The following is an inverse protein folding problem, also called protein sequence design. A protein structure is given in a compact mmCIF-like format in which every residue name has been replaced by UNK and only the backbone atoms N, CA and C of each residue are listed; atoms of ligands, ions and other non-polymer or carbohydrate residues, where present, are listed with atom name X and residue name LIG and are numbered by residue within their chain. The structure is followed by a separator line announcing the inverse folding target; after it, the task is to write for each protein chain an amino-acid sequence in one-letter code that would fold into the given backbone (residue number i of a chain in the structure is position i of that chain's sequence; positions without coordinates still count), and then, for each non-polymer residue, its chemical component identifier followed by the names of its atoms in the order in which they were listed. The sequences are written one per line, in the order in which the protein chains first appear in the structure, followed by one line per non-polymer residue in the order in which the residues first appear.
data_IF_725570919387
#
_entry.id   IF_725570919387
#
_cell.length_a   1.000
_cell.length_b   1.000
_cell.length_c   1.000
_cell.angle_alpha   90.00
_cell.angle_beta   90.00
_cell.angle_gamma   90.00
#
_symmetry.space_group_name_H-M   'P 1'
#
loop_
_entity.id
_entity.type
_entity.pdbx_description
1 polymer ?
#
# COMPACT_ATOMS: atom_id res chain seq x y z
N UNK A 1 11.62 -0.33 31.48
CA UNK A 1 10.49 -0.43 30.07
C UNK A 1 9.33 -0.89 29.98
N UNK A 2 7.96 0.25 30.21
CA UNK A 2 6.75 -0.55 30.47
C UNK A 2 6.48 -1.25 29.39
N UNK A 3 6.34 -2.74 29.09
CA UNK A 3 6.30 -3.51 28.30
C UNK A 3 5.03 -3.24 27.72
N UNK A 4 4.21 -2.97 28.05
CA UNK A 4 2.57 -2.54 26.71
C UNK A 4 2.81 -1.00 26.00
N UNK A 5 3.79 -0.06 25.98
CA UNK A 5 3.98 0.95 25.33
C UNK A 5 5.07 0.38 23.92
N UNK A 6 4.39 0.43 22.76
CA UNK A 6 4.52 0.63 22.00
C UNK A 6 5.10 2.01 20.95
N UNK A 7 6.17 2.15 20.26
CA UNK A 7 6.77 2.65 19.47
C UNK A 7 7.07 2.78 18.00
N UNK A 8 6.25 3.78 17.08
CA UNK A 8 6.26 3.23 15.91
C UNK A 8 6.85 4.73 14.94
N UNK A 9 7.74 4.13 13.92
CA UNK A 9 7.91 4.80 13.15
C UNK A 9 6.67 5.28 11.76
N UNK A 10 5.56 6.45 11.92
CA UNK A 10 4.51 6.69 10.75
C UNK A 10 5.17 7.44 9.64
N UNK A 11 4.58 7.41 8.24
CA UNK A 11 4.19 8.37 7.18
C UNK A 11 2.74 8.38 7.29
N UNK A 12 2.57 9.26 6.41
CA UNK A 12 1.28 9.73 6.26
C UNK A 12 0.68 8.94 4.87
N UNK A 13 -0.10 8.32 4.93
CA UNK A 13 -0.84 7.37 3.87
C UNK A 13 -1.86 8.00 3.35
N UNK A 14 -3.36 8.39 4.00
CA UNK A 14 -4.39 9.26 3.86
C UNK A 14 -4.88 10.11 4.77
N UNK A 15 -5.28 11.23 4.27
CA UNK A 15 -6.17 11.86 5.52
C UNK A 15 -7.14 11.91 4.89
N UNK A 16 -8.56 12.06 6.03
CA UNK A 16 -9.97 12.31 5.47
C UNK A 16 -10.56 11.25 5.18
N UNK A 17 -10.17 10.20 5.76
CA UNK A 17 -10.58 8.80 4.78
C UNK A 17 -11.47 8.36 5.98
N UNK A 18 -12.89 7.23 5.63
CA UNK A 18 -13.01 6.43 6.29
C UNK A 18 -12.55 5.47 6.77
N UNK A 19 -12.55 5.50 8.37
CA UNK A 19 -11.61 4.24 8.71
C UNK A 19 -12.49 2.63 8.87
N UNK A 20 -11.44 1.75 8.49
CA UNK A 20 -11.79 0.16 7.84
C UNK A 20 -13.28 -0.23 9.07
N UNK A 21 -12.37 -0.07 10.63
CA UNK A 21 -13.06 -0.81 11.43
C UNK A 21 -13.83 -0.37 12.49
N UNK A 22 -13.94 1.66 12.08
CA UNK A 22 -14.70 2.53 12.71
C UNK A 22 -15.22 3.25 11.54
N UNK A 23 -16.48 2.67 11.01
CA UNK A 23 -16.90 3.52 9.29
C UNK A 23 -17.40 4.23 10.12
N UNK A 24 -18.50 4.97 10.95
CA UNK A 24 -19.21 5.67 11.26
C UNK A 24 -18.05 7.60 11.81
N UNK A 25 -16.80 7.32 11.85
CA UNK A 25 -15.82 8.00 12.00
C UNK A 25 -14.88 8.38 10.62
N UNK A 26 -14.29 9.34 10.37
CA UNK A 26 -13.24 9.90 9.63
C UNK A 26 -12.18 9.85 10.56
N UNK A 27 -10.71 10.04 9.57
CA UNK A 27 -9.58 10.27 10.41
C UNK A 27 -8.54 10.11 9.17
N UNK A 28 -7.15 9.62 9.67
CA UNK A 28 -5.94 9.79 9.38
C UNK A 28 -5.87 8.13 8.82
N UNK A 29 -4.91 7.98 7.99
CA UNK A 29 -4.43 6.70 8.00
C UNK A 29 -2.60 6.57 7.84
N UNK A 30 -2.15 5.86 8.33
CA UNK A 30 -0.81 5.72 8.45
C UNK A 30 0.06 4.64 8.09
N UNK A 31 0.69 4.68 7.12
CA UNK A 31 1.82 3.29 7.14
C UNK A 31 2.93 3.50 7.68
N UNK A 32 3.48 2.71 8.46
CA UNK A 32 4.20 2.40 9.65
C UNK A 32 5.10 1.10 9.88
N UNK A 33 5.81 1.15 11.06
CA UNK A 33 6.40 -0.26 11.39
C UNK A 33 7.23 -0.02 12.69
N UNK A 34 7.05 -0.78 13.44
CA UNK A 34 8.11 -0.81 14.65
C UNK A 34 9.43 -0.10 14.85
N UNK A 35 9.58 0.81 15.13
CA UNK A 35 11.29 1.31 15.37
C UNK A 35 12.01 0.45 15.92
N UNK A 36 11.97 -0.46 17.14
CA UNK A 36 12.43 -1.09 17.46
C UNK A 36 12.84 -2.94 16.55
N UNK A 37 12.26 -2.84 15.81
CA UNK A 37 12.59 -4.03 14.64
C UNK A 37 13.81 -3.36 13.68
N UNK A 38 14.06 -2.14 13.55
CA UNK A 38 15.32 -1.64 12.37
C UNK A 38 16.21 -1.41 13.16
N UNK A 39 17.22 -2.29 12.36
CA UNK A 39 18.56 -2.44 13.10
C UNK A 39 20.05 -1.76 11.33
N UNK A 40 20.83 -1.60 11.33
CA UNK A 40 22.19 -1.53 10.36
C UNK A 40 21.96 -2.01 8.78
N UNK A 41 21.37 -2.82 9.47
CA UNK A 41 21.22 -3.80 8.22
C UNK A 41 20.02 -4.37 7.77
N UNK A 42 18.80 -3.48 8.21
CA UNK A 42 17.59 -3.82 7.72
C UNK A 42 17.25 -3.20 6.44
N UNK A 43 17.07 -4.25 5.74
CA UNK A 43 16.36 -4.10 3.98
C UNK A 43 14.62 -3.85 3.94
N UNK A 44 14.38 -4.45 4.84
CA UNK A 44 12.72 -4.63 5.37
C UNK A 44 12.54 -5.01 6.62
N UNK A 45 11.24 -4.59 6.83
CA UNK A 45 10.66 -4.70 7.88
C UNK A 45 8.82 -5.18 8.04
N UNK A 46 8.41 -5.47 9.03
CA UNK A 46 6.94 -5.52 9.02
C UNK A 46 6.08 -4.56 9.23
N UNK A 47 5.14 -3.93 8.45
CA UNK A 47 4.47 -2.81 8.19
C UNK A 47 3.42 -2.65 8.63
N UNK A 48 2.91 -1.84 9.31
CA UNK A 48 1.38 -1.86 9.76
C UNK A 48 0.63 -0.67 9.56
N UNK A 49 -1.21 -0.93 9.34
CA UNK A 49 -2.07 0.02 9.15
C UNK A 49 -1.99 1.00 10.52
N UNK A 50 -2.12 1.99 10.98
CA UNK A 50 -2.39 2.80 12.13
C UNK A 50 -3.32 4.02 11.62
N UNK A 51 -4.53 3.76 11.95
CA UNK A 51 -5.90 4.40 11.65
C UNK A 51 -6.17 5.37 13.22
N UNK A 52 -6.70 6.53 12.86
CA UNK A 52 -6.88 7.43 14.08
C UNK A 52 -7.67 8.30 13.79
N UNK A 53 -9.01 8.01 14.80
CA UNK A 53 -9.74 9.78 14.39
C UNK A 53 -9.61 10.98 13.96
N UNK A 54 -10.04 11.87 13.27
CA UNK A 54 -9.77 13.00 13.11
C UNK A 54 -9.71 13.59 14.35
N UNK A 55 -10.72 13.62 15.36
CA UNK A 55 -10.63 14.34 16.46
C UNK A 55 -9.35 13.75 17.39
N UNK A 56 -8.93 12.83 17.75
CA UNK A 56 -7.97 12.30 18.16
C UNK A 56 -6.79 12.81 17.76
N UNK A 57 -6.77 13.10 16.61
CA UNK A 57 -5.16 13.77 15.49
C UNK A 57 -5.11 15.02 15.59
N UNK A 58 -5.76 15.63 14.80
CA UNK A 58 -6.16 17.06 14.65
C UNK A 58 -6.04 17.66 15.60
N UNK A 59 -6.57 17.58 17.00
CA UNK A 59 -6.39 18.13 18.22
C UNK A 59 -5.61 17.96 19.04
N UNK A 60 -4.92 17.23 18.94
CA UNK A 60 -3.46 17.57 19.74
C UNK A 60 -2.96 18.64 20.11
N UNK A 61 -2.66 18.89 21.17
CA UNK A 61 -2.05 20.39 21.90
C UNK A 61 -0.98 19.41 22.18
N UNK A 62 0.11 20.90 21.78
CA UNK A 62 1.49 20.96 22.45
C UNK A 62 1.14 21.27 24.01
N UNK A 63 2.54 20.71 24.63
CA UNK A 63 2.85 21.49 26.13
C UNK A 63 2.09 22.92 26.36
N UNK A 64 2.27 23.97 24.80
CA UNK A 64 1.37 25.45 25.06
C UNK A 64 0.70 25.60 25.07
N UNK A 65 -0.40 24.31 24.84
CA UNK A 65 -2.08 24.41 24.53
C UNK A 65 -2.06 24.13 22.81
N UNK A 66 -1.35 24.95 22.03
CA UNK A 66 -1.33 25.24 20.60
C UNK A 66 -1.50 23.88 19.59
N UNK A 67 -2.45 23.74 19.28
CA UNK A 67 -2.66 23.03 18.00
C UNK A 67 -1.74 21.84 17.30
N UNK A 68 -0.67 20.87 17.84
CA UNK A 68 0.40 20.44 17.07
C UNK A 68 0.45 19.85 16.31
N UNK A 69 -0.23 19.21 15.81
CA UNK A 69 -0.31 18.46 14.67
C UNK A 69 -0.27 18.95 13.27
N UNK A 70 -0.93 20.62 13.44
CA UNK A 70 -1.57 21.01 11.91
C UNK A 70 -0.02 22.02 11.88
N UNK A 71 1.28 22.47 12.42
CA UNK A 71 2.34 23.59 12.04
C UNK A 71 3.09 22.21 11.73
N UNK A 72 2.67 20.91 11.90
CA UNK A 72 4.08 19.72 10.88
C UNK A 72 3.15 19.31 9.75
N UNK A 73 2.09 19.49 9.80
CA UNK A 73 1.03 18.37 9.15
C UNK A 73 1.31 18.69 7.10
N UNK A 74 1.71 19.81 6.57
CA UNK A 74 2.47 19.83 5.33
C UNK A 74 3.81 19.15 5.27
N UNK A 75 4.71 19.08 6.32
CA UNK A 75 6.07 18.64 6.42
C UNK A 75 5.67 17.07 6.39
N UNK A 76 5.06 16.24 6.86
CA UNK A 76 4.40 15.44 7.05
C UNK A 76 3.60 14.40 5.67
N UNK A 77 3.04 15.60 5.32
CA UNK A 77 2.77 14.96 4.01
C UNK A 77 3.42 14.78 2.70
N UNK A 78 4.34 16.07 2.88
CA UNK A 78 5.20 15.77 1.87
C UNK A 78 6.14 14.95 2.02
N UNK A 79 6.19 13.79 2.93
CA UNK A 79 7.48 13.33 3.49
C UNK A 79 8.30 14.10 3.99
N UNK A 80 8.75 15.54 4.38
CA UNK A 80 9.74 15.90 4.65
C UNK A 80 10.13 15.60 6.39
N UNK A 81 9.21 14.79 7.02
CA UNK A 81 9.17 14.83 8.08
C UNK A 81 8.58 13.47 8.64
N UNK A 82 8.88 12.66 9.33
CA UNK A 82 7.92 11.33 10.05
C UNK A 82 7.56 11.77 11.41
N UNK A 83 6.38 10.97 11.43
CA UNK A 83 5.79 10.97 13.22
C UNK A 83 6.51 9.59 13.78
N UNK A 84 6.81 9.75 14.78
CA UNK A 84 7.01 9.06 16.04
C UNK A 84 6.04 9.12 16.85
N UNK A 85 4.91 7.98 16.56
CA UNK A 85 4.06 7.55 17.57
C UNK A 85 3.92 6.28 18.40
N UNK A 86 3.59 6.86 19.88
CA UNK A 86 3.72 6.05 21.03
C UNK A 86 2.30 5.58 22.07
N UNK A 87 1.64 4.17 21.52
CA UNK A 87 0.50 4.24 22.14
C UNK A 87 0.63 2.74 23.23
N UNK A 88 -0.78 2.62 23.67
CA UNK A 88 -0.70 1.42 24.33
C UNK A 88 -1.79 0.85 23.77
N UNK A 89 -1.94 -0.28 24.21
CA UNK A 89 -3.54 -1.06 23.89
C UNK A 89 -4.65 -0.69 24.28
N UNK A 90 -6.12 -0.29 24.11
CA UNK A 90 -6.89 -0.01 24.81
C UNK A 90 -8.07 -0.27 24.20
N UNK A 91 -9.48 -0.87 24.96
CA UNK A 91 -10.43 -0.95 24.71
C UNK A 91 -11.27 0.12 24.21
N UNK A 92 -10.89 1.52 24.91
CA UNK A 92 -11.66 2.97 24.50
C UNK A 92 -10.76 3.53 23.68
N UNK A 93 -9.32 3.20 23.50
CA UNK A 93 -9.14 3.71 22.40
C UNK A 93 -9.64 4.47 20.84
N UNK A 94 -8.97 5.53 20.60
CA UNK A 94 -9.77 6.41 19.48
C UNK A 94 -8.75 5.97 18.22
N UNK A 95 -7.91 5.16 18.04
CA UNK A 95 -7.56 4.71 17.03
C UNK A 95 -7.25 2.93 17.33
N UNK A 96 -6.44 2.50 15.94
CA UNK A 96 -6.21 0.75 16.06
C UNK A 96 -5.17 0.58 14.42
N UNK A 97 -4.99 -0.14 15.10
CA UNK A 97 -3.83 -0.69 13.76
C UNK A 97 -4.01 -2.21 13.71
N UNK A 98 -3.33 -2.34 12.65
CA UNK A 98 -3.30 -3.98 12.03
C UNK A 98 -2.19 -3.96 11.20
N UNK A 99 -1.12 -5.45 11.13
CA UNK A 99 -0.15 -5.42 10.32
C UNK A 99 -0.63 -5.54 9.12
N UNK A 100 -0.16 -5.08 8.15
CA UNK A 100 0.00 -5.01 6.47
C UNK A 100 -0.82 -5.86 5.90
N UNK A 101 0.50 -6.96 5.88
CA UNK A 101 0.68 -8.64 4.79
C UNK A 101 0.71 -9.46 5.60
N UNK A 102 0.33 -10.27 5.26
CA UNK A 102 0.40 -11.81 6.54
C UNK A 102 1.02 -12.97 5.33
N UNK A 103 1.66 -13.95 5.62
CA UNK A 103 1.79 -15.08 5.20
C UNK A 103 0.30 -15.74 4.74
N UNK A 104 -0.13 -16.88 3.40
CA UNK A 104 -1.25 -17.44 3.70
C UNK A 104 -1.47 -18.74 4.82
N UNK A 105 -0.19 -18.90 5.34
CA UNK A 105 -0.18 -19.84 6.19
C UNK A 105 -0.40 -19.16 8.19
N UNK A 106 -0.13 -17.84 8.03
CA UNK A 106 -0.19 -17.28 9.18
C UNK A 106 -1.84 -17.28 9.53
N UNK A 107 -2.13 -17.68 10.81
CA UNK A 107 -3.49 -18.14 10.97
C UNK A 107 -4.88 -17.38 10.84
N UNK A 108 -5.77 -17.67 9.94
CA UNK A 108 -7.00 -17.05 9.10
C UNK A 108 -7.48 -16.05 10.53
N UNK A 109 -7.51 -16.70 11.61
CA UNK A 109 -8.29 -16.22 12.36
C UNK A 109 -8.27 -14.57 13.53
N UNK A 110 -6.92 -14.66 13.20
CA UNK A 110 -6.07 -13.43 13.73
C UNK A 110 -5.90 -12.08 12.99
N UNK A 111 -6.56 -11.39 11.91
CA UNK A 111 -6.84 -9.89 11.85
C UNK A 111 -7.52 -9.53 12.81
N UNK A 112 -7.55 -9.40 13.95
CA UNK A 112 -7.58 -8.52 14.59
C UNK A 112 -7.18 -7.29 15.30
N UNK A 113 -7.58 -6.11 13.95
CA UNK A 113 -7.01 -5.05 14.47
C UNK A 113 -7.00 -4.93 16.22
N UNK A 114 -6.45 -4.09 16.71
CA UNK A 114 -5.73 -4.03 17.93
C UNK A 114 -6.17 -2.10 18.48
N UNK A 115 -7.52 -1.96 19.23
CA UNK A 115 -7.67 -0.56 19.66
C UNK A 115 -6.55 -0.19 20.47
N UNK A 116 -6.43 1.19 19.87
CA UNK A 116 -4.99 1.95 20.47
C UNK A 116 -5.37 3.07 21.59
N UNK A 117 -4.73 3.21 22.88
CA UNK A 117 -4.62 4.60 23.21
C UNK A 117 -3.10 5.43 22.77
N UNK A 118 -3.14 6.46 22.09
CA UNK A 118 -2.19 7.36 21.88
C UNK A 118 -1.71 8.16 22.95
N UNK A 119 -0.33 8.00 23.35
CA UNK A 119 0.26 8.70 24.76
C UNK A 119 0.78 9.62 24.08
N UNK A 120 1.44 9.73 22.64
CA UNK A 120 2.76 10.88 22.51
C UNK A 120 2.68 10.87 20.78
N UNK A 121 2.71 11.90 19.63
CA UNK A 121 2.58 12.11 18.83
C UNK A 121 4.30 13.12 18.88
N UNK A 122 5.25 13.13 18.11
CA UNK A 122 6.00 13.50 17.66
C UNK A 122 6.88 13.69 16.61
N UNK A 123 6.78 14.98 15.19
CA UNK A 123 7.44 15.52 14.26
C UNK A 123 8.88 15.17 14.09
N UNK A 124 9.50 14.40 13.46
CA UNK A 124 10.92 14.41 13.86
C UNK A 124 11.24 15.01 12.18
N UNK A 125 12.07 15.49 12.11
CA UNK A 125 12.94 15.87 11.02
C UNK A 125 14.27 15.69 10.59
N UNK A 126 14.72 15.35 9.34
CA UNK A 126 16.28 14.89 9.18
C UNK A 126 16.99 15.48 10.02
N UNK A 127 16.96 16.94 10.11
CA UNK A 127 18.16 17.46 10.89
C UNK A 127 17.83 17.05 12.55
N UNK A 128 17.16 16.44 13.00
CA UNK A 128 17.17 16.51 14.50
C UNK A 128 17.92 15.25 15.16
N UNK A 129 19.17 16.19 15.73
CA UNK A 129 20.18 14.81 16.40
C UNK A 129 19.42 14.53 17.70
N UNK A 130 18.84 14.70 17.79
CA UNK A 130 18.30 14.35 19.55
C UNK A 130 17.22 12.89 19.53
N UNK A 131 16.89 12.34 18.52
CA UNK A 131 16.30 11.31 18.24
C UNK A 131 16.99 10.19 17.89
N UNK A 132 16.78 8.77 18.83
CA UNK A 132 17.74 7.74 18.91
C UNK A 132 17.60 7.08 17.56
N UNK A 133 18.37 6.59 16.86
CA UNK A 133 17.90 6.12 15.72
C UNK A 133 18.01 6.83 14.44
N UNK A 134 17.77 8.35 14.41
CA UNK A 134 16.93 9.25 13.37
C UNK A 134 17.47 9.00 12.17
N UNK A 135 19.21 9.31 12.16
CA UNK A 135 20.02 8.98 10.87
C UNK A 135 20.08 7.47 10.17
N UNK A 136 19.62 6.25 10.96
CA UNK A 136 19.28 4.50 10.73
C UNK A 136 17.52 4.85 10.22
N UNK A 137 16.37 5.12 10.77
CA UNK A 137 15.55 5.80 10.20
C UNK A 137 15.25 6.60 8.97
N UNK A 138 15.88 7.55 8.78
CA UNK A 138 16.28 8.20 7.80
C UNK A 138 16.82 7.78 6.13
N UNK A 139 17.95 7.33 6.88
CA UNK A 139 18.24 5.99 5.54
C UNK A 139 17.55 5.16 5.32
N UNK A 140 16.70 4.20 5.91
CA UNK A 140 15.65 3.45 5.96
C UNK A 140 14.98 3.76 4.86
N UNK A 141 14.20 5.07 5.41
CA UNK A 141 12.95 5.69 4.32
C UNK A 141 13.01 6.22 3.56
N UNK A 142 14.54 6.41 2.80
CA UNK A 142 14.91 7.22 2.14
C UNK A 142 15.95 6.18 0.50
N UNK A 143 16.20 4.78 1.18
CA UNK A 143 16.83 3.49 0.85
C UNK A 143 16.02 3.02 -0.59
N UNK A 144 16.34 3.12 -1.43
CA UNK A 144 15.56 2.47 -2.72
C UNK A 144 16.53 1.55 -3.50
N UNK A 145 15.68 -0.10 -2.33
CA UNK A 145 16.49 -1.26 -2.54
C UNK A 145 15.98 -2.44 -3.48
N UNK A 146 14.53 -1.95 -4.26
CA UNK A 146 13.76 -2.77 -4.98
C UNK A 146 14.58 -2.99 -6.42
N UNK A 147 14.39 -4.64 -6.59
CA UNK A 147 15.05 -5.11 -7.78
C UNK A 147 14.37 -3.83 -8.81
N UNK A 148 15.32 -3.92 -9.69
CA UNK A 148 15.20 -3.20 -11.05
C UNK A 148 15.10 -3.72 -12.26
N UNK A 149 14.33 -3.61 -13.05
CA UNK A 149 13.93 -4.22 -15.05
C UNK A 149 13.74 -3.12 -15.67
N UNK A 150 14.45 -2.86 -16.29
CA UNK A 150 14.28 -1.66 -17.70
C UNK A 150 13.01 -2.22 -18.05
N UNK A 151 12.87 -3.39 -18.69
CA UNK A 151 11.31 -3.73 -19.51
C UNK A 151 11.01 -5.26 -19.26
N UNK A 152 9.86 -5.48 -19.17
CA UNK A 152 9.61 -6.93 -18.65
C UNK A 152 8.78 -6.64 -20.08
N UNK A 153 9.50 -8.11 -20.87
CA UNK A 153 8.69 -8.74 -21.96
C UNK A 153 7.85 -9.97 -21.39
N UNK A 154 6.79 -10.54 -21.54
CA UNK A 154 5.74 -11.32 -21.58
C UNK A 154 5.04 -11.91 -22.42
N UNK A 155 5.18 -13.16 -23.12
CA UNK A 155 4.06 -13.70 -23.88
C UNK A 155 3.10 -14.79 -23.79
N UNK A 156 1.72 -14.16 -23.61
CA UNK A 156 0.89 -15.17 -23.18
C UNK A 156 -0.20 -15.83 -24.19
N UNK A 157 0.22 -16.65 -24.90
CA UNK A 157 -0.33 -17.76 -25.90
C UNK A 157 -1.67 -17.72 -25.43
N UNK A 158 -2.95 -17.75 -26.67
CA UNK A 158 -4.26 -17.52 -25.89
C UNK A 158 -4.93 -16.74 -26.60
N UNK A 159 -6.34 -16.71 -26.21
CA UNK A 159 -7.30 -15.84 -25.99
C UNK A 159 -7.41 -14.82 -25.21
N UNK A 160 -7.23 -13.60 -25.09
CA UNK A 160 -7.19 -12.42 -24.28
C UNK A 160 -8.43 -12.25 -23.50
N UNK A 161 -8.70 -12.50 -22.11
CA UNK A 161 -9.90 -11.92 -21.45
C UNK A 161 -9.87 -11.12 -20.41
N UNK A 162 -10.41 -9.78 -20.11
CA UNK A 162 -10.42 -9.06 -19.67
C UNK A 162 -11.80 -8.84 -18.32
N UNK A 163 -11.43 -9.07 -16.53
CA UNK A 163 -12.54 -9.50 -16.22
C UNK A 163 -11.99 -7.92 -15.17
N UNK A 164 -13.39 -6.86 -15.07
CA UNK A 164 -13.26 -5.84 -14.28
C UNK A 164 -14.07 -6.68 -12.88
N UNK A 165 -13.67 -5.99 -11.82
CA UNK A 165 -14.12 -6.31 -10.37
C UNK A 165 -14.50 -4.84 -9.37
N UNK A 166 -15.61 -5.12 -9.15
CA UNK A 166 -16.32 -4.21 -8.41
C UNK A 166 -15.65 -4.17 -7.00
N UNK A 167 -14.87 -3.02 -6.74
CA UNK A 167 -13.79 -3.04 -5.41
C UNK A 167 -14.53 -1.40 -4.80
N UNK A 168 -15.44 -0.83 -5.07
CA UNK A 168 -16.02 0.40 -4.82
C UNK A 168 -14.63 1.76 -5.36
N UNK A 169 -14.42 2.38 -4.37
CA UNK A 169 -13.19 3.64 -4.81
C UNK A 169 -11.69 3.03 -5.12
N UNK A 170 -11.58 2.15 -5.52
CA UNK A 170 -9.89 1.30 -5.93
C UNK A 170 -10.25 1.03 -7.42
N UNK A 171 -9.42 0.46 -7.46
CA UNK A 171 -9.33 -0.27 -9.26
C UNK A 171 -8.99 -1.62 -9.06
N UNK A 172 -9.50 -2.90 -9.94
CA UNK A 172 -9.16 -3.88 -9.72
C UNK A 172 -9.77 -4.71 -11.13
N UNK A 173 -8.88 -5.05 -11.78
CA UNK A 173 -8.99 -5.89 -13.36
C UNK A 173 -8.19 -7.07 -13.64
N UNK A 174 -8.64 -8.23 -14.24
CA UNK A 174 -7.84 -9.07 -14.58
C UNK A 174 -7.60 -9.44 -16.00
N UNK A 175 -6.72 -9.50 -16.59
CA UNK A 175 -5.95 -9.62 -17.97
C UNK A 175 -5.08 -11.22 -17.63
N UNK A 176 -6.04 -11.94 -18.43
CA UNK A 176 -5.80 -13.53 -18.23
C UNK A 176 -5.73 -14.00 -19.63
N UNK A 177 -5.59 -15.66 -19.99
CA UNK A 177 -5.28 -16.36 -20.86
C UNK A 177 -6.37 -17.65 -20.77
N UNK A 178 -6.75 -17.58 -19.12
CA UNK A 178 -7.05 -19.06 -18.83
C UNK A 178 -5.78 -19.82 -18.28
N UNK A 179 -4.83 -19.73 -18.43
CA UNK A 179 -4.19 -20.44 -17.60
C UNK A 179 -2.94 -19.28 -16.99
N UNK A 180 -2.48 -18.31 -17.42
CA UNK A 180 -2.04 -16.91 -16.46
C UNK A 180 -2.44 -15.85 -16.89
N UNK A 181 -2.19 -15.04 -15.91
CA UNK A 181 -2.90 -13.76 -15.29
C UNK A 181 -2.48 -12.39 -15.22
N UNK A 182 -2.63 -11.08 -15.07
CA UNK A 182 -1.76 -10.22 -14.99
C UNK A 182 -3.10 -9.32 -14.21
N UNK A 183 -2.70 -9.00 -13.17
CA UNK A 183 -4.03 -8.38 -12.29
C UNK A 183 -3.13 -7.27 -12.43
N UNK A 184 -4.39 -6.11 -12.87
CA UNK A 184 -4.28 -3.98 -13.04
C UNK A 184 -4.79 -3.84 -11.71
N UNK A 185 -4.04 -3.19 -10.45
CA UNK A 185 -4.61 -2.81 -9.29
C UNK A 185 -5.04 -3.74 -8.94
N UNK A 186 -5.11 -3.84 -7.10
CA UNK A 186 -5.60 -5.03 -6.35
C UNK A 186 -6.42 -4.15 -5.17
N UNK A 187 -7.08 -2.78 -5.76
CA UNK A 187 -7.31 -1.59 -4.91
C UNK A 187 -8.66 -1.98 -4.32
N UNK A 188 -9.23 -1.02 -3.13
CA UNK A 188 -10.42 -1.02 -2.26
C UNK A 188 -10.47 0.27 -1.71
N UNK A 189 -11.65 0.99 -1.70
CA UNK A 189 -12.19 1.95 -1.06
C UNK A 189 -13.73 1.86 -1.01
N UNK A 190 -14.08 3.26 -0.24
CA UNK A 190 -15.57 3.29 -0.13
C UNK A 190 -16.28 2.83 -1.32
N UNK A 191 -18.16 2.16 -1.49
CA UNK A 191 -18.33 1.68 -0.20
C UNK A 191 -18.09 0.42 0.87
N UNK A 192 -16.95 -0.32 -0.01
CA UNK A 192 -15.85 -1.61 0.45
C UNK A 192 -15.12 -0.95 1.70
N UNK A 193 -15.41 -1.47 2.96
CA UNK A 193 -14.45 -2.07 4.02
C UNK A 193 -13.69 -3.23 4.41
N UNK A 194 -12.97 -2.81 5.19
CA UNK A 194 -12.28 -4.54 5.33
C UNK A 194 -12.98 -5.64 6.12
N UNK A 195 -13.90 -4.84 7.57
CA UNK A 195 -14.83 -6.36 7.74
C UNK A 195 -15.70 -6.47 6.71
N UNK A 196 -16.68 -5.75 5.81
CA UNK A 196 -17.50 -6.09 4.84
C UNK A 196 -16.76 -6.90 3.36
N UNK A 197 -15.30 -6.94 2.89
CA UNK A 197 -14.80 -7.37 1.65
C UNK A 197 -15.01 -8.85 1.59
N UNK A 198 -15.05 -9.58 2.98
CA UNK A 198 -15.26 -10.82 2.67
C UNK A 198 -16.39 -11.32 2.65
N UNK A 199 -17.66 -10.76 3.33
CA UNK A 199 -19.18 -10.84 2.62
C UNK A 199 -19.79 -10.33 1.47
N UNK A 200 -18.47 -9.78 0.04
CA UNK A 200 -19.10 -9.58 -0.95
C UNK A 200 -19.58 -11.00 -1.70
N UNK A 201 -20.65 -11.36 -1.70
CA UNK A 201 -21.23 -12.39 -2.59
C UNK A 201 -20.78 -12.24 -4.17
N UNK A 202 -20.50 -11.20 -4.67
CA UNK A 202 -20.18 -10.83 -6.23
C UNK A 202 -19.23 -10.58 -6.73
N UNK A 203 -18.06 -11.21 -5.35
CA UNK A 203 -16.76 -10.80 -5.60
C UNK A 203 -16.06 -12.25 -6.43
N UNK A 204 -16.13 -12.47 -8.15
CA UNK A 204 -15.57 -13.50 -8.41
C UNK A 204 -14.20 -13.62 -8.51
N UNK A 205 -13.10 -12.40 -8.01
CA UNK A 205 -12.23 -12.01 -8.37
C UNK A 205 -11.03 -13.87 -7.09
N UNK A 206 -11.20 -14.16 -6.62
CA UNK A 206 -10.51 -14.60 -6.12
C UNK A 206 -10.45 -16.02 -6.70
N UNK A 207 -12.25 -16.49 -7.03
CA UNK A 207 -12.50 -17.61 -8.19
C UNK A 207 -11.58 -17.80 -9.47
N UNK A 208 -11.38 -16.33 -9.69
CA UNK A 208 -10.99 -16.63 -10.94
C UNK A 208 -9.82 -16.40 -10.89
N UNK A 209 -8.94 -16.07 -9.76
CA UNK A 209 -7.33 -15.84 -10.36
C UNK A 209 -7.05 -17.54 -9.47
N UNK A 210 -7.88 -18.20 -8.54
CA UNK A 210 -7.81 -19.77 -8.30
C UNK A 210 -7.64 -21.14 -9.38
N UNK A 211 -8.01 -20.77 -10.65
CA UNK A 211 -8.00 -21.34 -11.49
C UNK A 211 -6.77 -21.27 -12.84
N UNK A 212 -5.83 -20.13 -12.19
CA UNK A 212 -4.58 -19.72 -12.94
C UNK A 212 -3.68 -20.23 -12.64
N UNK A 213 -2.24 -20.33 -12.92
CA UNK A 213 -1.12 -21.41 -12.33
C UNK A 213 -0.14 -20.16 -12.12
N UNK A 214 -0.51 -19.38 -12.43
CA UNK A 214 0.61 -17.85 -12.66
C UNK A 214 -0.23 -16.58 -12.68
N UNK A 215 0.21 -15.70 -11.26
CA UNK A 215 -0.70 -14.89 -11.85
C UNK A 215 0.79 -13.42 -10.94
N UNK A 216 0.51 -12.40 -11.88
CA UNK A 216 1.86 -11.38 -11.73
C UNK A 216 0.75 -9.85 -11.11
N UNK A 217 1.21 -9.05 -10.94
CA UNK A 217 0.11 -8.07 -10.91
C UNK A 217 1.30 -6.76 -11.38
N UNK A 218 0.26 -6.00 -11.67
CA UNK A 218 0.93 -4.24 -12.04
C UNK A 218 0.12 -3.10 -11.36
N UNK A 219 0.83 -2.45 -10.85
CA UNK A 219 0.49 -1.41 -9.56
C UNK A 219 0.69 -0.47 -10.30
N UNK A 220 -0.59 0.80 -11.03
CA UNK A 220 -0.53 1.81 -11.50
C UNK A 220 0.53 2.97 -10.31
N UNK A 221 0.30 2.82 -9.53
CA UNK A 221 0.81 3.71 -8.31
C UNK A 221 0.75 3.15 -6.66
N UNK A 222 2.05 3.69 -5.60
CA UNK A 222 1.90 3.25 -4.79
C UNK A 222 0.63 3.33 -3.18
N UNK A 223 -0.26 4.70 -3.87
CA UNK A 223 -1.31 5.00 -3.13
C UNK A 223 -1.78 3.96 -2.41
N UNK A 224 -2.54 3.50 -1.00
CA UNK A 224 -2.61 2.38 -0.68
C UNK A 224 -4.60 1.76 -1.38
N UNK A 225 -5.15 2.80 -1.76
CA UNK A 225 -5.92 2.60 -2.20
C UNK A 225 -6.22 1.61 -3.59
N UNK A 226 -5.04 1.18 -3.89
CA UNK A 226 -4.56 0.64 -5.30
C UNK A 226 -3.85 -0.83 -4.56
N UNK A 227 -3.68 -1.17 -3.29
CA UNK A 227 -3.47 -2.31 -3.03
C UNK A 227 -3.74 -2.48 -2.27
N UNK A 228 -4.18 -2.11 -1.58
CA UNK A 228 -5.48 -2.33 -0.36
C UNK A 228 -5.85 -3.94 -0.35
N UNK A 229 -6.35 -4.35 -1.03
CA UNK A 229 -6.81 -5.72 -1.00
C UNK A 229 -5.69 -7.31 -0.40
N UNK A 230 -4.72 -6.30 -1.45
CA UNK A 230 -3.57 -7.36 -0.82
C UNK A 230 -3.20 -7.03 0.70
N UNK A 231 -3.62 -6.43 1.27
CA UNK A 231 -3.47 -6.16 2.88
C UNK A 231 -4.46 -6.55 3.48
N UNK A 232 -5.73 -7.10 3.02
CA UNK A 232 -6.77 -7.38 3.56
C UNK A 232 -6.61 -9.07 3.61
N UNK A 233 -6.26 -9.91 2.45
CA UNK A 233 -6.98 -11.07 1.90
C UNK A 233 -5.11 -11.84 1.84
N UNK A 234 -4.78 -12.69 2.55
CA UNK A 234 -3.31 -13.33 2.58
C UNK A 234 -3.85 -14.03 1.53
N UNK A 235 -4.58 -14.85 1.34
CA UNK A 235 -4.76 -15.74 0.35
C UNK A 235 -4.53 -15.18 -1.22
N UNK A 236 -5.37 -13.98 -1.94
CA UNK A 236 -5.22 -13.21 -2.54
C UNK A 236 -3.44 -12.83 -2.54
N UNK A 237 -2.72 -12.26 -1.48
CA UNK A 237 -1.92 -11.89 -1.30
C UNK A 237 -0.45 -13.06 -2.15
N UNK A 238 -0.80 -14.56 -1.87
CA UNK A 238 0.08 -15.92 -1.46
C UNK A 238 -0.58 -15.89 -2.84
N UNK A 239 -1.34 -15.41 -4.02
CA UNK A 239 -1.55 -16.39 -5.54
C UNK A 239 -0.85 -14.93 -6.49
N UNK A 240 -0.31 -13.95 -5.54
CA UNK A 240 0.48 -12.92 -6.52
C UNK A 240 1.90 -13.66 -6.43
N UNK A 241 2.91 -13.45 -7.66
CA UNK A 241 4.08 -13.86 -8.11
C UNK A 241 5.16 -12.86 -7.86
N UNK A 242 4.64 -11.93 -8.69
CA UNK A 242 5.62 -10.47 -8.68
C UNK A 242 4.43 -9.49 -8.91
N UNK A 243 5.19 -8.16 -8.02
CA UNK A 243 4.40 -7.01 -8.03
C UNK A 243 5.29 -5.50 -9.11
N UNK A 244 4.69 -5.41 -10.29
CA UNK A 244 5.53 -4.52 -11.16
C UNK A 244 5.03 -3.44 -10.68
N UNK A 245 6.11 -2.41 -10.17
CA UNK A 245 5.72 -1.08 -10.11
C UNK A 245 6.64 0.02 -10.83
N UNK A 246 6.37 1.20 -10.70
CA UNK A 246 7.28 2.32 -11.19
C UNK A 246 8.64 2.50 -10.89
N UNK A 247 9.16 2.85 -11.84
CA UNK A 247 10.48 2.89 -11.44
C UNK A 247 11.08 4.32 -10.70
N UNK A 248 11.68 4.03 -9.77
CA UNK A 248 12.49 5.16 -8.73
C UNK A 248 11.16 5.66 -8.23
N UNK A 249 10.73 4.88 -7.44
CA UNK A 249 9.25 5.25 -6.49
C UNK A 249 9.72 4.77 -5.00
N UNK A 250 9.56 5.25 -3.99
CA UNK A 250 10.12 4.63 -2.95
C UNK A 250 8.66 4.79 -2.29
N UNK A 251 8.41 4.02 -1.02
CA UNK A 251 7.24 3.76 -0.44
C UNK A 251 7.73 2.98 0.63
N UNK A 252 6.96 3.01 1.91
CA UNK A 252 7.17 1.64 3.40
C UNK A 252 6.38 0.60 2.79
N UNK A 253 5.65 0.54 1.77
CA UNK A 253 4.83 -0.82 0.87
C UNK A 253 6.38 -1.43 -0.12
N UNK A 254 7.25 -0.81 -0.20
CA UNK A 254 8.25 -1.64 -0.90
C UNK A 254 9.16 -2.14 -0.19
N UNK A 255 9.17 -1.74 1.34
CA UNK A 255 10.20 -2.55 2.26
C UNK A 255 9.15 -3.09 3.69
N UNK A 256 8.26 -3.73 3.28
CA UNK A 256 7.67 -4.60 3.78
C UNK A 256 8.17 -6.13 3.60
N UNK A 257 8.59 -7.06 4.53
CA UNK A 257 9.51 -8.73 4.90
C UNK A 257 8.53 -9.02 3.52
N UNK A 258 7.28 -9.07 3.56
CA UNK A 258 6.58 -10.26 2.52
C UNK A 258 6.40 -9.74 0.93
N UNK A 259 6.09 -8.04 0.96
CA UNK A 259 5.62 -7.68 -0.41
C UNK A 259 7.42 -7.26 -1.31
N UNK A 260 8.34 -7.05 -0.50
CA UNK A 260 9.89 -6.49 -0.75
C UNK A 260 10.45 -7.76 -1.78
N UNK A 261 9.67 -9.22 -1.36
CA UNK A 261 10.24 -10.16 -2.05
C UNK A 261 9.90 -10.69 -3.48
N UNK A 262 8.58 -9.88 -3.64
CA UNK A 262 7.55 -9.76 -4.76
C UNK A 262 7.84 -8.75 -6.02
N UNK A 263 8.57 -7.76 -5.26
CA UNK A 263 8.37 -6.25 -6.15
C UNK A 263 9.92 -6.63 -7.32
N UNK A 264 9.21 -5.75 -8.29
CA UNK A 264 9.93 -5.51 -9.58
C UNK A 264 9.57 -4.22 -10.12
N UNK A 265 10.63 -3.10 -9.67
CA UNK A 265 10.73 -1.65 -10.58
C UNK A 265 10.66 -1.89 -11.72
N UNK A 266 10.04 -1.14 -12.50
CA UNK A 266 10.52 -0.85 -14.07
C UNK A 266 9.92 -0.29 -14.72
N UNK A 267 10.33 0.36 -15.94
CA UNK A 267 9.90 1.40 -16.59
C UNK A 267 8.94 0.82 -17.68
N UNK A 268 8.59 -0.22 -18.76
CA UNK A 268 8.53 -0.64 -19.61
C UNK A 268 7.83 -1.86 -18.98
N UNK A 269 6.27 -2.45 -19.55
CA UNK A 269 5.94 -3.67 -19.49
C UNK A 269 5.11 -3.69 -20.93
N UNK A 270 5.49 -5.35 -21.53
CA UNK A 270 5.09 -5.77 -23.19
C UNK A 270 4.15 -7.12 -22.62
N UNK A 271 3.45 -7.57 -22.89
CA UNK A 271 2.39 -8.74 -22.90
C UNK A 271 1.87 -8.64 -24.22
N UNK A 272 2.29 -9.98 -24.61
CA UNK A 272 1.95 -10.09 -25.91
C UNK A 272 0.79 -11.30 -25.63
N UNK A 273 -0.23 -10.99 -26.78
CA UNK A 273 -1.39 -11.98 -26.29
C UNK A 273 -1.76 -12.56 -28.61
N UNK A 274 -2.18 -13.31 -28.41
CA UNK A 274 -1.85 -14.32 -29.98
C UNK A 274 -2.62 -13.48 -30.77
N UNK A 275 -4.13 -12.45 -30.13
CA UNK A 275 -4.70 -11.36 -30.88
C UNK A 275 -4.54 -9.82 -30.69
N UNK A 276 -3.31 -9.83 -30.03
CA UNK A 276 -2.79 -8.38 -29.69
C UNK A 276 -1.70 -8.17 -28.61
N UNK A 277 -1.55 -6.82 -27.99
CA UNK A 277 -0.34 -6.82 -26.68
C UNK A 277 -1.03 -5.59 -25.87
N UNK A 278 -0.20 -5.70 -24.76
CA UNK A 278 -0.66 -4.42 -23.99
C UNK A 278 0.96 -3.89 -23.67
N UNK A 279 1.15 -2.54 -23.60
CA UNK A 279 2.01 -1.98 -23.16
C UNK A 279 2.12 -0.77 -22.45
N UNK A 280 3.07 -1.31 -20.94
CA UNK A 280 2.30 -0.25 -19.62
C UNK A 280 3.89 0.54 -19.42
N UNK A 281 3.51 1.53 -19.60
CA UNK A 281 4.58 2.96 -19.61
C UNK A 281 4.45 3.78 -18.52
N UNK A 282 5.79 3.69 -17.78
CA UNK A 282 5.85 5.13 -16.85
C UNK A 282 5.53 6.22 -17.31
N UNK A 283 5.11 6.78 -16.79
CA UNK A 283 4.16 8.56 -16.73
C UNK A 283 5.65 9.12 -16.80
N UNK A 284 6.20 10.05 -16.85
CA UNK A 284 6.90 11.05 -16.54
C UNK A 284 5.50 12.58 -17.35
N UNK A 285 4.82 13.10 -16.22
CA UNK A 285 4.14 14.39 -15.80
C UNK A 285 5.12 15.70 -15.92
N UNK A 286 4.80 16.46 -17.10
CA UNK A 286 5.81 18.03 -17.01
C UNK A 286 5.74 18.18 -16.01
N UNK A 287 7.04 18.95 -15.40
CA UNK A 287 7.74 19.57 -14.04
C UNK A 287 6.16 21.14 -13.90
N UNK A 288 5.67 21.16 -14.91
CA UNK A 288 4.57 22.14 -15.01
C UNK A 288 3.26 22.07 -15.48
N UNK A 289 2.87 20.92 -15.18
CA UNK A 289 1.46 20.24 -15.29
C UNK A 289 0.39 20.56 -13.62
N UNK A 290 -0.45 21.11 -14.02
CA UNK A 290 -1.24 20.85 -12.70
C UNK A 290 -1.47 19.77 -12.55
N UNK A 291 -0.83 18.45 -12.83
CA UNK A 291 -1.69 16.83 -12.87
C UNK A 291 -0.52 16.25 -11.71
N UNK A 292 -1.23 15.90 -10.85
CA UNK A 292 -0.60 15.49 -9.83
C UNK A 292 0.65 14.71 -9.94
N UNK A 293 2.21 15.34 -9.30
CA UNK A 293 3.41 14.80 -9.95
C UNK A 293 3.96 13.31 -9.86
N UNK A 294 2.63 12.74 -9.49
CA UNK A 294 3.10 11.54 -9.33
C UNK A 294 3.59 10.14 -10.31
N UNK A 295 4.63 9.57 -10.30
CA UNK A 295 5.13 8.46 -11.49
C UNK A 295 4.44 7.55 -11.33
N UNK A 296 3.65 6.90 -12.46
CA UNK A 296 2.65 6.38 -12.26
C UNK A 296 2.78 5.26 -13.78
N UNK A 297 2.35 3.56 -13.40
CA UNK A 297 2.73 3.03 -14.62
C UNK A 297 1.29 3.21 -15.35
N UNK A 298 1.23 3.22 -16.46
CA UNK A 298 0.02 3.43 -17.34
C UNK A 298 -0.14 2.33 -18.36
N UNK A 299 -1.02 1.62 -17.92
CA UNK A 299 -1.56 -0.08 -18.97
C UNK A 299 -2.32 1.02 -20.27
N UNK A 300 -1.42 0.52 -21.47
CA UNK A 300 -2.19 0.73 -22.29
C UNK A 300 -2.79 -0.37 -23.28
N UNK A 301 -3.70 -1.05 -23.63
CA UNK A 301 -4.02 -2.64 -23.81
C UNK A 301 -4.59 -1.77 -26.02
N UNK A 302 -3.63 -3.01 -26.53
CA UNK A 302 -4.28 -3.08 -28.01
C UNK A 302 -4.49 -3.96 -28.38
N UNK A 303 -6.18 -4.16 -29.05
CA UNK A 303 -6.60 -5.64 -29.48
C UNK A 303 -6.35 -5.40 -30.81
N UNK A 304 -5.99 -6.18 -31.60
CA UNK A 304 -5.97 -6.46 -33.10
C UNK A 304 -7.12 -7.45 -32.96
N UNK A 305 -8.14 -6.47 -33.77
CA UNK A 305 -9.41 -6.99 -34.33
C UNK A 305 -8.95 -6.83 -35.70
N UNK A 306 -8.49 -8.57 -35.72
CA UNK A 306 -8.83 -9.29 -37.34
C UNK A 306 -10.50 -8.56 -37.94
N UNK A 307 -10.31 -7.82 -39.05
CA UNK A 307 -11.59 -7.58 -39.83
C UNK A 307 -11.93 -9.76 -40.07
N UNK A 308 -12.70 -9.91 -40.59
CA UNK A 308 -13.04 -11.38 -41.03
C UNK A 308 -13.28 -10.72 -42.25
N UNK A 309 -12.13 -11.20 -43.54
CA UNK A 309 -12.96 -10.37 -44.77
C UNK A 309 -13.43 -12.04 -45.21
#
# INVERSE_FOLDING_TARGET
MNKDILSFVCCLDKEDITLDYMSEFQGVRLNSFNRDELNENSKAVSTFTIDIKGSEFYNRKSQKGNLYVQWHLKNFTTGDCYMLLKFKHSANGEGYYYKNYHSPEENKETQAFQVIKILSIAFVYPSNQLVNKNNLIQNFLNQNNTRHQNKIDRDMNGALYLNSYSVGQGMCSLIHNGTEGVLLDCGAGKPILKPNYKNLSTNQLINDLKVLSQVDMILSHLDSDHHRLLSWDSDLFGMISNIYIPSNTNDLFLKDKLTHQKIIACSLIKIKFTNGFMNSYRTRPASNSQEKKRQCISPHISVLVRKKC
#
